data_IF_449168556662
#
_entry.id   IF_449168556662
#
_cell.length_a   1.000
_cell.length_b   1.000
_cell.length_c   1.000
_cell.angle_alpha   90.00
_cell.angle_beta   90.00
_cell.angle_gamma   90.00
#
_symmetry.space_group_name_H-M   'P 1'
#
loop_
_entity.id
_entity.type
_entity.pdbx_description
1 polymer ?
#
# COMPACT_ATOMS: atom_id res chain seq x y z
N UNK A 1 5.49 0.26 2.23
CA UNK A 1 6.35 -0.87 2.21
C UNK A 1 7.54 -1.03 2.25
N UNK A 2 8.62 -1.47 2.97
CA UNK A 2 10.05 -1.27 3.36
C UNK A 2 10.89 -2.40 2.93
N UNK A 3 12.34 -2.85 3.27
CA UNK A 3 12.58 -3.76 2.62
C UNK A 3 12.14 -5.29 2.92
N UNK A 4 12.36 -6.16 1.93
CA UNK A 4 11.81 -7.33 1.68
C UNK A 4 10.40 -7.04 1.38
N UNK A 5 9.75 -6.47 1.29
CA UNK A 5 8.26 -6.59 0.30
C UNK A 5 8.27 -6.59 -0.58
N UNK A 6 7.71 -7.47 -0.67
CA UNK A 6 6.91 -8.11 -2.27
C UNK A 6 5.61 -7.88 -2.41
N UNK A 7 5.10 -7.54 -3.25
CA UNK A 7 3.35 -6.76 -3.94
C UNK A 7 3.03 -7.74 -4.86
N UNK A 8 1.96 -8.56 -4.05
CA UNK A 8 1.96 -10.20 -4.39
C UNK A 8 0.25 -9.59 -5.68
N UNK A 9 -0.10 -8.69 -4.93
CA UNK A 9 -1.36 -7.96 -6.40
C UNK A 9 -1.48 -6.63 -5.83
N UNK A 10 -2.60 -5.40 -6.72
CA UNK A 10 -2.77 -4.80 -6.34
C UNK A 10 -4.10 -3.88 -7.22
N UNK A 11 -5.31 -3.71 -6.53
CA UNK A 11 -6.05 -3.13 -6.90
C UNK A 11 -6.31 -1.58 -6.97
N UNK A 12 -6.43 -0.70 -7.83
CA UNK A 12 -6.20 0.62 -7.56
C UNK A 12 -7.28 1.02 -8.50
N UNK A 13 -8.02 2.27 -7.59
CA UNK A 13 -9.02 3.23 -8.19
C UNK A 13 -8.34 4.51 -8.81
N UNK A 14 -8.17 5.31 -9.76
CA UNK A 14 -7.29 6.36 -9.57
C UNK A 14 -8.69 7.44 -9.82
N UNK A 15 -8.89 7.98 -9.10
CA UNK A 15 -10.41 8.95 -8.73
C UNK A 15 -9.80 10.08 -9.55
N UNK A 16 -9.25 11.37 -9.63
CA UNK A 16 -8.71 11.96 -9.96
C UNK A 16 -7.02 11.92 -10.63
N UNK A 17 -6.91 12.60 -11.66
CA UNK A 17 -5.35 13.06 -11.55
C UNK A 17 -4.37 13.96 -11.11
N UNK A 18 -3.28 13.99 -11.01
CA UNK A 18 -2.23 14.28 -10.58
C UNK A 18 -1.09 15.24 -11.30
N UNK A 19 -0.63 16.16 -11.13
CA UNK A 19 -0.03 16.70 -11.98
C UNK A 19 1.86 17.10 -11.05
N UNK A 20 2.47 17.10 -12.42
CA UNK A 20 4.12 17.54 -11.98
C UNK A 20 3.95 18.72 -10.85
N UNK A 21 4.52 18.88 -9.68
CA UNK A 21 4.75 19.64 -8.78
C UNK A 21 3.66 19.81 -7.60
N UNK A 22 2.63 18.19 -7.88
CA UNK A 22 1.85 17.90 -6.86
C UNK A 22 2.37 17.41 -6.06
N UNK A 23 2.23 17.53 -4.36
CA UNK A 23 2.25 17.23 -3.25
C UNK A 23 1.58 16.23 -2.97
N UNK A 24 1.41 15.06 -2.96
CA UNK A 24 0.34 13.66 -2.41
C UNK A 24 0.93 12.95 -1.10
N UNK A 25 0.15 12.42 -0.41
CA UNK A 25 0.61 11.89 0.71
C UNK A 25 -0.59 10.71 1.08
N UNK A 26 0.45 9.79 0.79
CA UNK A 26 -0.13 7.45 0.43
C UNK A 26 -0.21 7.79 2.46
N UNK A 27 -1.47 6.65 2.45
CA UNK A 27 -1.47 6.23 4.07
C UNK A 27 -1.85 4.58 3.60
N UNK A 28 -1.03 3.91 4.32
CA UNK A 28 -1.51 2.60 4.16
C UNK A 28 -2.07 1.93 5.73
N UNK A 29 -3.46 1.53 5.74
CA UNK A 29 -4.05 0.81 6.62
C UNK A 29 -3.80 -0.79 6.27
N UNK A 30 -3.27 -1.50 7.52
CA UNK A 30 -3.38 -2.53 7.52
C UNK A 30 -5.16 -3.35 7.91
N UNK A 31 -5.69 -4.10 6.87
CA UNK A 31 -7.10 -4.61 6.98
C UNK A 31 -6.77 -6.20 7.56
N UNK A 32 -5.80 -6.91 7.02
CA UNK A 32 -5.73 -8.04 7.60
C UNK A 32 -3.94 -8.74 7.48
N UNK A 33 -3.94 -9.90 8.27
CA UNK A 33 -2.34 -10.62 8.19
C UNK A 33 -2.88 -11.40 8.12
N UNK A 34 -2.35 -12.49 7.13
CA UNK A 34 -2.61 -13.84 6.90
C UNK A 34 -2.05 -14.90 8.55
N UNK A 35 -2.28 -15.71 8.72
CA UNK A 35 -2.23 -16.15 9.87
C UNK A 35 -1.01 -17.06 10.08
N UNK A 36 -0.67 -17.87 8.62
CA UNK A 36 0.22 -18.61 8.43
C UNK A 36 1.41 -18.42 7.63
N UNK A 37 1.10 -17.05 6.77
CA UNK A 37 2.12 -16.52 5.79
C UNK A 37 2.31 -14.98 6.42
N UNK A 38 3.95 -14.64 5.94
CA UNK A 38 4.13 -13.43 6.49
C UNK A 38 3.64 -12.22 4.94
N UNK A 39 2.49 -12.36 5.29
CA UNK A 39 1.35 -11.68 4.02
C UNK A 39 0.57 -10.66 4.83
N UNK A 40 0.11 -9.89 4.55
CA UNK A 40 -0.68 -8.53 4.70
C UNK A 40 -1.56 -8.01 3.56
N UNK A 41 -2.87 -7.64 3.43
CA UNK A 41 -3.86 -6.91 3.10
C UNK A 41 -3.53 -5.36 3.40
N UNK A 42 -3.75 -4.69 2.26
CA UNK A 42 -3.79 -2.98 3.05
C UNK A 42 -4.41 -2.51 1.98
N UNK A 43 -5.43 -1.72 3.15
CA UNK A 43 -6.04 -0.45 2.33
C UNK A 43 -5.12 0.90 2.39
N UNK A 44 -5.20 1.12 0.89
CA UNK A 44 -4.22 2.45 0.22
C UNK A 44 -5.06 3.21 0.34
N UNK A 45 -4.71 4.59 0.65
CA UNK A 45 -5.58 6.32 0.06
C UNK A 45 -4.27 6.82 -0.01
N UNK A 46 -4.54 7.87 -1.15
CA UNK A 46 -3.27 8.85 -1.75
C UNK A 46 -4.23 9.85 -2.07
N UNK A 47 -4.09 11.26 -1.15
CA UNK A 47 -4.58 12.29 -1.29
C UNK A 47 -3.39 13.58 -1.26
N UNK A 48 -4.06 14.27 -2.51
CA UNK A 48 -3.25 15.72 -3.15
C UNK A 48 -3.42 16.36 -1.62
N UNK A 49 -2.33 17.28 -1.61
CA UNK A 49 -2.72 18.35 -0.85
C UNK A 49 -3.70 19.18 -0.56
N UNK A 50 -4.56 19.57 -1.65
CA UNK A 50 -6.05 20.05 -1.31
C UNK A 50 -6.91 19.17 -1.20
N UNK A 51 -6.62 18.11 -0.33
CA UNK A 51 -7.59 17.56 0.37
C UNK A 51 -8.53 16.04 -0.98
N UNK A 52 -7.77 16.22 -1.92
CA UNK A 52 -8.73 15.34 -2.93
C UNK A 52 -8.48 13.79 -2.84
N UNK A 53 -9.03 12.75 -2.47
CA UNK A 53 -8.19 11.63 -3.31
C UNK A 53 -7.74 11.53 -4.40
N UNK A 54 -6.68 11.32 -4.67
CA UNK A 54 -6.60 10.81 -6.07
C UNK A 54 -6.41 9.02 -6.37
N UNK A 55 -6.20 8.37 -5.61
CA UNK A 55 -5.78 6.90 -5.48
C UNK A 55 -6.53 6.49 -4.33
N UNK A 56 -7.63 5.12 -4.31
CA UNK A 56 -7.53 4.44 -3.77
C UNK A 56 -7.65 2.86 -3.57
N UNK A 57 -7.63 2.13 -3.20
CA UNK A 57 -7.74 0.57 -3.00
C UNK A 57 -6.92 -0.52 -2.28
N UNK A 58 -6.10 -1.59 -2.57
CA UNK A 58 -6.00 -2.78 -2.22
C UNK A 58 -4.72 -3.09 -2.61
N UNK A 59 -4.10 -3.25 -1.54
CA UNK A 59 -2.27 -4.28 -1.85
C UNK A 59 -2.34 -5.77 -1.01
N UNK A 60 -2.00 -6.74 -2.07
CA UNK A 60 -1.42 -7.77 -0.30
C UNK A 60 -0.22 -7.35 -1.10
N UNK A 61 0.70 -7.99 0.27
CA UNK A 61 2.17 -7.60 0.72
C UNK A 61 2.83 -9.12 0.96
N UNK A 62 3.33 -9.89 0.53
CA UNK A 62 4.56 -10.76 1.31
C UNK A 62 5.49 -9.87 1.63
N UNK A 63 6.04 -9.89 3.10
CA UNK A 63 7.32 -9.21 3.96
C UNK A 63 8.10 -10.74 4.45
N UNK A 64 8.96 -10.25 3.64
CA UNK A 64 10.39 -11.69 4.18
C UNK A 64 11.08 -10.26 5.16
N UNK A 65 11.21 -11.66 6.14
CA UNK A 65 12.05 -10.96 7.66
C UNK A 65 13.80 -12.27 7.28
N UNK A 66 14.44 -11.55 6.92
CA UNK A 66 15.90 -12.83 7.03
C UNK A 66 16.13 -13.41 8.09
N UNK A 67 15.44 -12.42 9.70
CA UNK A 67 15.59 -13.28 10.69
C UNK A 67 14.71 -14.42 10.69
N UNK A 68 13.99 -14.81 9.97
CA UNK A 68 12.86 -15.70 9.97
C UNK A 68 12.81 -16.82 9.58
N UNK A 69 13.81 -16.97 9.05
CA UNK A 69 14.19 -18.61 9.10
C UNK A 69 15.81 -19.11 10.23
N UNK A 70 15.45 -19.34 11.15
CA UNK A 70 15.71 -20.33 12.44
C UNK A 70 16.21 -21.79 12.09
#
# INVERSE_FOLDING_TARGET
PGPGTVFLSQDWRFTAPVFIGDTVTAEAKVLSVHESKPVTELAITVTRADGETVLEGVAWCYTFSPDSVG
#
